data_IF_844000909246
#
_entry.id   IF_844000909246
#
_cell.length_a   1.000
_cell.length_b   1.000
_cell.length_c   1.000
_cell.angle_alpha   90.00
_cell.angle_beta   90.00
_cell.angle_gamma   90.00
#
_symmetry.space_group_name_H-M   'P 1'
#
loop_
_entity.id
_entity.type
_entity.pdbx_description
1 polymer ?
#
# COMPACT_ATOMS: atom_id res chain seq x y z
N UNK A 1 10.27 14.57 -1.57
CA UNK A 1 9.24 14.10 -0.80
C UNK A 1 9.49 12.81 -1.04
N UNK A 2 9.67 11.55 -0.03
CA UNK A 2 10.24 10.30 -0.24
C UNK A 2 8.52 9.22 -0.61
N UNK A 3 8.62 9.70 -1.50
CA UNK A 3 7.63 8.79 -2.56
C UNK A 3 7.27 7.36 -2.30
N UNK A 4 6.28 6.38 -2.37
CA UNK A 4 6.45 5.30 -2.26
C UNK A 4 6.80 4.42 -3.68
N UNK A 5 8.07 3.78 -4.01
CA UNK A 5 8.71 3.52 -5.14
C UNK A 5 7.47 2.51 -5.74
N UNK A 6 6.50 3.01 -6.00
CA UNK A 6 5.17 1.98 -7.44
C UNK A 6 5.71 2.32 -8.70
N UNK A 7 5.14 1.29 -9.33
CA UNK A 7 4.97 1.71 -10.67
C UNK A 7 4.89 2.53 -11.29
N UNK A 8 5.08 3.55 -12.45
CA UNK A 8 4.70 4.65 -13.08
C UNK A 8 3.27 4.56 -13.22
N UNK A 9 2.51 3.22 -13.71
CA UNK A 9 1.25 2.69 -13.59
C UNK A 9 0.11 3.06 -12.75
N UNK A 10 0.81 3.27 -11.59
CA UNK A 10 -0.21 3.91 -10.42
C UNK A 10 -0.20 5.24 -10.50
N UNK A 11 -1.51 5.99 -9.85
CA UNK A 11 -1.21 7.39 -9.19
C UNK A 11 -1.15 6.72 -7.95
N UNK A 12 -0.34 7.07 -6.65
CA UNK A 12 -0.40 7.35 -5.45
C UNK A 12 -0.98 8.13 -4.87
N UNK A 13 -2.18 8.10 -4.25
CA UNK A 13 -3.11 8.81 -3.44
C UNK A 13 -3.26 8.83 -2.14
N UNK A 14 -2.67 8.15 -1.41
CA UNK A 14 -1.82 8.09 0.14
C UNK A 14 -1.04 6.59 0.75
N UNK A 15 -0.92 7.25 1.46
CA UNK A 15 -0.48 5.63 2.47
C UNK A 15 0.23 5.79 3.60
N UNK A 16 0.51 4.40 4.14
CA UNK A 16 1.17 4.25 6.04
C UNK A 16 1.83 3.81 6.23
N UNK A 17 3.33 3.88 6.67
CA UNK A 17 3.96 3.35 7.06
C UNK A 17 4.26 2.38 7.89
N UNK A 18 3.57 0.87 8.12
CA UNK A 18 3.88 -0.09 8.61
C UNK A 18 5.84 -0.60 9.61
N UNK A 19 6.11 -0.28 8.51
CA UNK A 19 7.61 0.03 8.80
C UNK A 19 8.52 0.83 7.68
N UNK A 20 9.86 1.58 8.13
CA UNK A 20 10.45 2.03 7.06
C UNK A 20 11.98 2.41 8.07
N UNK A 21 12.83 1.72 7.07
CA UNK A 21 14.46 1.74 7.00
C UNK A 21 14.90 2.55 6.11
N UNK A 22 16.10 2.59 6.34
CA UNK A 22 17.05 2.94 5.11
C UNK A 22 17.39 1.97 4.05
N UNK A 23 16.71 0.45 3.86
CA UNK A 23 16.60 -0.15 3.02
C UNK A 23 15.31 -1.04 3.14
N UNK A 24 14.72 -0.77 4.43
CA UNK A 24 13.08 -1.33 3.57
C UNK A 24 12.25 -0.59 3.73
N UNK A 25 11.02 -0.76 2.89
CA UNK A 25 9.83 -0.10 3.09
C UNK A 25 8.38 -1.47 3.09
N UNK A 26 8.20 -1.14 4.33
CA UNK A 26 6.57 -1.53 4.61
C UNK A 26 5.06 -1.01 4.58
N UNK A 27 4.69 -0.99 3.71
CA UNK A 27 3.62 -0.06 4.06
C UNK A 27 1.97 -0.26 3.14
N UNK A 28 1.07 0.65 3.89
CA UNK A 28 -0.19 -0.08 3.39
C UNK A 28 -0.26 1.31 1.99
N UNK A 29 -0.84 1.06 0.48
CA UNK A 29 -0.57 2.75 0.04
C UNK A 29 -1.84 2.31 -0.61
N UNK A 30 -2.48 3.43 -1.08
CA UNK A 30 -3.55 3.43 -1.95
C UNK A 30 -3.20 4.38 -3.14
N UNK A 31 -3.44 3.43 -4.30
CA UNK A 31 -3.06 3.94 -5.63
C UNK A 31 -4.55 3.96 -6.60
N UNK A 32 -4.12 4.77 -7.85
CA UNK A 32 -5.20 4.67 -8.82
C UNK A 32 -5.06 3.96 -9.82
N UNK A 33 -5.27 3.07 -10.89
CA UNK A 33 -4.94 2.83 -11.91
C UNK A 33 -6.15 3.39 -13.23
N UNK A 34 -6.12 2.68 -14.21
CA UNK A 34 -7.32 2.80 -15.22
C UNK A 34 -8.53 1.78 -14.93
N UNK A 35 -7.79 0.95 -13.60
CA UNK A 35 -9.35 -0.08 -13.79
C UNK A 35 -9.68 0.79 -12.27
N UNK A 36 -9.38 2.03 -11.89
CA UNK A 36 -9.98 2.45 -10.37
C UNK A 36 -8.89 2.43 -9.12
N UNK A 37 -9.04 1.80 -7.75
CA UNK A 37 -8.85 2.52 -6.72
C UNK A 37 -8.63 1.10 -6.13
N UNK A 38 -7.74 0.98 -5.30
CA UNK A 38 -6.98 -0.16 -4.38
C UNK A 38 -6.33 0.86 -3.60
N UNK A 39 -5.99 -0.77 -2.98
CA UNK A 39 -5.37 -0.77 -1.51
C UNK A 39 -4.73 -1.68 -1.02
N UNK A 40 -3.42 -1.11 -1.58
CA UNK A 40 -1.91 -2.39 -1.54
C UNK A 40 -1.30 -2.40 -0.63
N UNK A 41 -0.54 -3.74 0.26
CA UNK A 41 -0.02 -3.83 0.75
C UNK A 41 1.73 -3.97 0.05
N UNK A 42 2.63 -2.98 -0.02
CA UNK A 42 3.74 -3.08 -0.27
C UNK A 42 4.81 -3.83 0.97
N UNK A 43 5.78 -4.32 0.25
CA UNK A 43 6.86 -4.41 0.48
C UNK A 43 8.38 -4.19 -0.47
N UNK A 44 9.05 -3.16 0.16
CA UNK A 44 10.45 -2.55 -0.75
C UNK A 44 12.05 -3.19 0.17
N UNK A 45 12.31 -3.58 -0.53
CA UNK A 45 13.89 -3.74 -0.39
C UNK A 45 14.71 -2.66 -1.26
N UNK A 46 16.11 -1.85 -0.76
CA UNK A 46 16.70 -1.51 -1.58
C UNK A 46 17.87 -2.39 -1.78
N UNK A 47 18.40 -2.84 -3.21
CA UNK A 47 19.26 -3.26 -3.19
C UNK A 47 20.02 -2.62 -4.29
N UNK A 48 21.58 -2.51 -4.74
CA UNK A 48 22.28 -1.75 -4.89
C UNK A 48 21.35 -0.50 -5.19
N UNK A 49 21.45 0.61 -4.52
CA UNK A 49 20.39 1.59 -4.41
C UNK A 49 19.74 1.73 -4.81
N UNK A 50 18.89 0.87 -5.55
CA UNK A 50 17.62 0.95 -5.96
C UNK A 50 16.70 0.00 -5.18
N UNK A 51 15.37 0.40 -5.23
CA UNK A 51 13.82 0.26 -4.52
C UNK A 51 13.57 -1.00 -5.17
N UNK A 52 13.12 -2.52 -5.36
CA UNK A 52 12.45 -3.53 -5.47
C UNK A 52 11.38 -3.56 -4.92
N UNK A 53 10.01 -4.08 -5.97
CA UNK A 53 9.30 -4.51 -4.99
C UNK A 53 9.77 -5.86 -4.46
N UNK A 54 9.74 -6.44 -3.46
CA UNK A 54 10.20 -7.48 -2.64
C UNK A 54 8.68 -8.49 -2.59
N UNK A 55 8.80 -10.36 -2.56
CA UNK A 55 8.21 -10.84 -2.02
C UNK A 55 7.59 -10.47 -0.71
N UNK A 56 6.35 -10.70 -0.50
CA UNK A 56 5.45 -10.01 0.70
C UNK A 56 5.77 -11.61 1.96
N UNK A 57 7.29 -12.04 1.70
CA UNK A 57 7.16 -13.21 2.69
C UNK A 57 7.92 -13.03 3.79
N UNK A 58 7.19 -12.18 4.94
CA UNK A 58 8.09 -11.81 5.78
C UNK A 58 7.22 -12.45 7.60
N UNK A 59 8.23 -12.39 8.63
CA UNK A 59 7.51 -12.78 9.59
C UNK A 59 6.29 -11.33 10.35
N UNK A 60 4.84 -11.63 10.11
CA UNK A 60 4.14 -10.74 11.48
C UNK A 60 3.81 -10.75 12.66
N UNK A 61 4.75 -11.59 13.43
CA UNK A 61 4.62 -11.69 14.44
C UNK A 61 4.53 -10.22 15.88
N UNK A 62 5.14 -9.64 15.27
CA UNK A 62 5.36 -8.15 16.07
C UNK A 62 4.32 -6.99 15.30
N UNK A 63 3.74 -7.31 14.43
CA UNK A 63 3.01 -6.40 13.60
C UNK A 63 1.78 -6.11 14.48
N UNK A 64 1.32 -4.75 14.83
CA UNK A 64 0.43 -4.28 15.75
C UNK A 64 -0.84 -4.33 14.54
N UNK A 65 -1.47 -5.25 14.60
CA UNK A 65 -3.26 -5.50 13.84
C UNK A 65 -3.79 -4.74 13.71
N UNK A 66 -4.24 -4.16 15.12
CA UNK A 66 -5.30 -3.53 15.40
C UNK A 66 -4.80 -2.14 15.03
N UNK A 67 -3.36 -1.80 15.00
CA UNK A 67 -3.70 0.27 14.18
C UNK A 67 -3.57 -0.26 12.49
N UNK A 68 -2.91 -1.81 12.17
CA UNK A 68 -2.92 -1.76 10.57
C UNK A 68 -4.62 -2.09 10.09
N UNK A 69 -5.54 -2.32 10.82
CA UNK A 69 -6.86 -3.52 10.32
C UNK A 69 -7.55 -1.72 10.53
N UNK A 70 -7.28 -0.83 11.56
CA UNK A 70 -7.85 0.43 11.47
C UNK A 70 -7.48 1.39 10.70
N UNK A 71 -5.87 1.43 10.16
CA UNK A 71 -5.58 2.54 9.19
C UNK A 71 -6.10 2.33 7.59
N UNK A 72 -5.94 0.57 7.67
CA UNK A 72 -7.21 -0.15 6.08
C UNK A 72 -8.14 -0.14 5.76
N UNK A 73 -9.00 0.06 7.05
CA UNK A 73 -10.24 0.31 7.10
C UNK A 73 -10.44 1.76 6.45
N UNK A 74 -9.84 2.73 7.57
CA UNK A 74 -9.72 4.29 7.55
C UNK A 74 -9.53 4.77 5.52
N UNK A 75 -8.77 4.04 4.91
CA UNK A 75 -8.33 4.15 3.79
C UNK A 75 -9.97 3.87 2.55
N UNK A 76 -10.17 2.37 3.43
CA UNK A 76 -10.92 1.47 2.53
C UNK A 76 -12.36 2.85 2.27
N UNK A 77 -12.62 3.23 3.22
CA UNK A 77 -13.99 4.07 3.60
C UNK A 77 -13.40 5.50 2.80
N UNK A 78 -12.00 5.97 3.19
CA UNK A 78 -11.76 7.61 2.68
C UNK A 78 -11.85 7.52 0.93
N UNK A 79 -11.51 6.43 0.47
CA UNK A 79 -11.19 6.15 -1.05
C UNK A 79 -12.34 5.65 -1.76
N UNK A 80 -13.41 5.26 -1.65
CA UNK A 80 -14.19 3.88 -1.85
C UNK A 80 -13.70 2.72 -2.35
N UNK A 81 -12.70 2.26 -1.50
CA UNK A 81 -12.12 0.67 -2.24
C UNK A 81 -13.23 -0.39 -2.30
N UNK A 82 -13.45 -0.82 -3.42
CA UNK A 82 -14.23 -2.04 -3.00
C UNK A 82 -15.72 -2.51 -3.16
N UNK A 83 -16.00 -1.13 -3.06
CA UNK A 83 -17.52 -0.89 -3.59
C UNK A 83 -17.84 -0.49 -5.31
N UNK A 84 -18.09 -1.78 -5.86
CA UNK A 84 -18.59 -1.90 -7.38
C UNK A 84 -19.40 -0.47 -7.14
N UNK A 85 -19.48 -0.05 -8.48
CA UNK A 85 -20.78 1.13 -8.38
C UNK A 85 -22.13 -0.18 -8.49
N UNK A 86 -23.16 0.73 -7.66
CA UNK A 86 -24.90 0.07 -8.43
C UNK A 86 -23.85 -0.20 -9.58
N UNK A 87 -24.45 -2.18 -9.73
CA UNK A 87 -25.26 -2.24 -10.97
C UNK A 87 -26.20 -2.07 -11.57
N UNK A 88 -26.06 -1.37 -12.73
CA UNK A 88 -27.27 -0.63 -13.64
C UNK A 88 -27.93 -2.36 -13.82
N UNK A 89 -29.13 -2.34 -13.24
CA UNK A 89 -29.95 -3.51 -13.45
C UNK A 89 -30.90 -3.18 -15.52
#
# INVERSE_FOLDING_TARGET
MNEYPVSQTFKVLDGHDLYRSENLIVALVVVESQYGRDLRLYRWLKRNDQWKVDLCRMSVKRWKWNEVATKAQEFITKYNIGQSGPSED
#
